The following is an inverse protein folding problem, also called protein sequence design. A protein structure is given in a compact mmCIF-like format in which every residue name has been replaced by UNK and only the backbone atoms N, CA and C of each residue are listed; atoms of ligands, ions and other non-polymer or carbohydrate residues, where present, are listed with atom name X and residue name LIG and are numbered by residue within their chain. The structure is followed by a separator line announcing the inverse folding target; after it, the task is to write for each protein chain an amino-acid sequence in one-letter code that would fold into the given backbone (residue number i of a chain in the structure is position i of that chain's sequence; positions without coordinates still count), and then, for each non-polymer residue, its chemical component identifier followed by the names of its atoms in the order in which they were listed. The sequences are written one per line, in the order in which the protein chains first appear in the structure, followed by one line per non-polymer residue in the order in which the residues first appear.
data_IF_639311465606
#
_entry.id   IF_639311465606
#
_cell.length_a   1.000
_cell.length_b   1.000
_cell.length_c   1.000
_cell.angle_alpha   90.00
_cell.angle_beta   90.00
_cell.angle_gamma   90.00
#
_symmetry.space_group_name_H-M   'P 1'
#
loop_
_entity.id
_entity.type
_entity.pdbx_description
1 polymer ?
#
# COMPACT_ATOMS: atom_id res chain seq x y z
N UNK A 1 23.57 -15.38 17.05
CA UNK A 1 22.44 -14.99 16.38
C UNK A 1 22.31 -15.49 14.93
N UNK A 2 21.85 -15.98 13.95
CA UNK A 2 21.54 -16.10 12.64
C UNK A 2 21.10 -15.01 12.03
N UNK A 3 21.48 -14.57 11.02
CA UNK A 3 21.20 -13.06 10.37
C UNK A 3 20.33 -13.05 9.68
N UNK A 4 19.17 -12.79 10.13
CA UNK A 4 17.35 -12.99 9.13
C UNK A 4 16.70 -14.33 9.27
N UNK A 5 17.12 -15.04 10.95
CA UNK A 5 15.95 -15.47 11.98
C UNK A 5 15.66 -14.44 12.18
N UNK A 6 13.63 -14.52 12.11
CA UNK A 6 12.94 -14.18 12.64
C UNK A 6 12.50 -15.37 13.34
N UNK A 7 11.92 -15.13 14.75
CA UNK A 7 10.58 -15.72 15.07
C UNK A 7 9.56 -15.50 15.35
N UNK A 8 9.20 -14.56 14.72
CA UNK A 8 7.67 -13.49 14.57
C UNK A 8 7.20 -14.55 12.94
N UNK A 9 6.10 -15.00 12.82
CA UNK A 9 5.63 -15.57 11.63
C UNK A 9 5.32 -14.88 11.04
N UNK A 10 5.49 -14.89 9.85
CA UNK A 10 5.51 -14.09 8.39
C UNK A 10 3.74 -14.29 8.23
N UNK A 11 2.83 -13.31 8.37
CA UNK A 11 1.69 -13.08 7.96
C UNK A 11 1.18 -13.24 6.24
N UNK A 12 0.93 -14.63 6.60
CA UNK A 12 0.57 -15.19 4.66
C UNK A 12 -0.87 -14.14 4.33
N UNK A 13 -2.18 -14.04 5.51
CA UNK A 13 -3.26 -13.81 4.92
C UNK A 13 -3.69 -13.49 6.76
N UNK A 14 -5.03 -12.59 6.45
CA UNK A 14 -5.40 -12.19 7.52
C UNK A 14 -6.56 -12.00 7.57
N UNK A 15 -8.03 -11.86 8.36
CA UNK A 15 -9.27 -11.29 8.24
C UNK A 15 -9.40 -10.01 7.67
N UNK A 16 -8.76 -9.05 8.22
CA UNK A 16 -8.72 -7.82 7.79
C UNK A 16 -8.08 -7.50 6.14
N UNK A 17 -7.82 -8.50 6.02
CA UNK A 17 -7.47 -8.48 4.66
C UNK A 17 -8.75 -8.36 3.95
N UNK A 18 -9.71 -9.53 4.54
CA UNK A 18 -10.57 -10.02 3.41
C UNK A 18 -11.65 -9.57 3.59
N UNK A 19 -11.80 -8.40 4.78
CA UNK A 19 -12.62 -7.87 4.56
C UNK A 19 -12.57 -6.45 3.66
N UNK A 20 -11.18 -5.45 3.38
CA UNK A 20 -11.19 -4.70 2.70
C UNK A 20 -10.72 -5.31 1.28
N UNK A 21 -10.84 -6.40 0.55
CA UNK A 21 -11.09 -7.42 -0.54
C UNK A 21 -12.25 -7.41 -0.63
N UNK A 22 -13.53 -7.42 0.51
CA UNK A 22 -14.89 -7.46 -0.09
C UNK A 22 -15.80 -5.89 0.10
N UNK A 23 -14.59 -5.11 0.65
CA UNK A 23 -15.13 -3.05 0.30
C UNK A 23 -14.54 -3.05 -0.78
N UNK A 24 -13.64 -3.55 -1.13
CA UNK A 24 -13.19 -3.00 -2.43
C UNK A 24 -13.91 -3.88 -3.64
N UNK A 25 -14.02 -4.79 -3.75
CA UNK A 25 -14.99 -5.78 -4.64
C UNK A 25 -16.78 -5.44 -4.91
N UNK A 26 -17.01 -4.59 -3.60
CA UNK A 26 -18.62 -4.20 -3.74
C UNK A 26 -18.74 -2.76 -4.08
N UNK A 27 -17.41 -2.38 -3.77
CA UNK A 27 -17.29 -0.53 -4.06
C UNK A 27 -17.18 -1.03 -5.52
N UNK A 28 -16.52 -1.70 -5.91
CA UNK A 28 -16.64 -1.72 -7.90
C UNK A 28 -17.69 -2.18 -8.53
N UNK A 29 -18.18 -2.98 -7.84
CA UNK A 29 -19.73 -3.92 -8.26
C UNK A 29 -20.86 -2.30 -8.56
N UNK A 30 -20.64 -1.02 -7.20
CA UNK A 30 -21.51 -0.46 -6.96
C UNK A 30 -21.25 0.64 -8.33
N UNK A 31 -19.93 0.97 -8.52
CA UNK A 31 -19.32 1.91 -9.24
C UNK A 31 -19.90 1.36 -10.95
N UNK A 32 -20.09 -0.21 -11.26
CA UNK A 32 -20.44 -0.37 -12.43
C UNK A 32 -22.03 -1.11 -12.27
N UNK A 33 -22.60 -0.09 -11.67
CA UNK A 33 -24.26 -0.14 -11.67
C UNK A 33 -24.82 -1.75 -10.96
N UNK A 34 -23.94 -2.30 -10.40
CA UNK A 34 -24.57 -3.57 -9.89
C UNK A 34 -24.83 -3.26 -8.21
N UNK A 35 -25.86 -2.41 -8.08
CA UNK A 35 -26.28 -1.92 -6.89
C UNK A 35 -26.47 -2.99 -5.72
N UNK A 36 -27.04 -4.22 -6.11
CA UNK A 36 -27.47 -5.20 -5.12
C UNK A 36 -26.87 -6.37 -5.68
N UNK A 37 -26.24 -7.35 -4.63
CA UNK A 37 -25.17 -8.62 -4.75
C UNK A 37 -26.29 -9.43 -3.59
N UNK A 38 -27.11 -10.58 -4.07
CA UNK A 38 -27.79 -11.47 -2.94
C UNK A 38 -28.33 -11.32 -1.93
N UNK A 39 -29.27 -9.88 -2.55
CA UNK A 39 -30.11 -9.03 -1.75
C UNK A 39 -29.74 -8.35 -0.88
N UNK A 40 -28.67 -7.81 -0.85
CA UNK A 40 -27.97 -6.43 -0.62
C UNK A 40 -27.38 -5.84 -1.06
N UNK A 41 -27.41 -4.86 -0.39
CA UNK A 41 -26.88 -3.44 -0.92
C UNK A 41 -25.48 -3.44 -1.36
N UNK A 42 -24.67 -3.29 -2.26
CA UNK A 42 -23.26 -3.16 -2.61
C UNK A 42 -22.59 -2.43 -2.01
N UNK A 43 -22.99 -1.03 -2.27
CA UNK A 43 -22.78 0.09 -1.44
C UNK A 43 -22.91 0.10 -0.12
N UNK A 44 -23.91 -0.46 0.93
CA UNK A 44 -23.85 -1.21 2.23
C UNK A 44 -22.38 -1.71 2.54
N UNK A 45 -22.48 -2.75 1.80
CA UNK A 45 -21.53 -3.90 1.98
C UNK A 45 -20.13 -3.66 1.90
N UNK A 46 -19.34 -2.71 0.79
CA UNK A 46 -18.45 -1.69 0.76
C UNK A 46 -17.69 -0.99 2.22
N UNK A 47 -19.40 -0.40 2.58
CA UNK A 47 -19.36 0.15 3.45
C UNK A 47 -19.19 -0.45 5.13
N UNK A 48 -19.64 -1.15 5.52
CA UNK A 48 -19.80 -2.15 6.47
C UNK A 48 -18.26 -3.22 6.40
N UNK A 49 -17.64 -3.57 5.46
CA UNK A 49 -16.43 -3.82 5.50
C UNK A 49 -15.37 -3.34 6.01
N UNK A 50 -14.76 -1.99 5.51
CA UNK A 50 -14.48 -1.25 5.60
C UNK A 50 -15.00 -0.81 7.38
N UNK A 51 -15.67 -0.38 7.66
CA UNK A 51 -15.68 0.16 8.97
C UNK A 51 -15.78 -0.57 10.32
N UNK A 52 -15.88 -2.18 9.76
CA UNK A 52 -15.01 -3.46 10.86
C UNK A 52 -14.09 -3.02 10.96
N UNK A 53 -13.00 -2.61 9.88
CA UNK A 53 -11.67 -2.40 10.00
C UNK A 53 -11.39 -1.42 10.68
N UNK A 54 -12.02 -0.26 10.68
CA UNK A 54 -11.62 0.64 10.64
C UNK A 54 -12.42 0.92 12.78
N UNK A 55 -13.76 0.76 13.09
CA UNK A 55 -13.91 0.31 14.11
C UNK A 55 -13.32 -0.12 15.47
N UNK A 56 -12.67 -1.43 14.58
CA UNK A 56 -11.18 -2.42 15.43
C UNK A 56 -10.06 -1.57 15.95
N UNK A 57 -9.89 -0.66 15.07
CA UNK A 57 -8.55 0.26 15.25
C UNK A 57 -8.68 1.32 16.46
N UNK A 58 -10.01 1.83 16.00
CA UNK A 58 -9.88 2.97 16.50
C UNK A 58 -11.70 3.27 17.13
N UNK A 59 -12.53 2.63 17.32
CA UNK A 59 -13.97 3.00 17.62
C UNK A 59 -14.62 3.41 16.70
N UNK A 60 -15.85 3.82 17.18
CA UNK A 60 -16.79 4.22 16.16
C UNK A 60 -16.55 5.92 15.74
N UNK A 61 -15.46 6.29 16.27
CA UNK A 61 -15.46 7.59 15.49
C UNK A 61 -14.81 7.50 14.82
N UNK A 62 -14.14 6.52 14.14
CA UNK A 62 -13.04 6.12 12.83
C UNK A 62 -14.18 5.70 11.89
N UNK A 63 -15.16 5.21 11.83
CA UNK A 63 -16.44 5.26 10.86
C UNK A 63 -16.38 6.08 9.83
N UNK A 64 -16.38 5.05 8.53
CA UNK A 64 -16.92 6.70 7.26
C UNK A 64 -18.31 6.28 7.21
N UNK A 65 -19.13 7.35 6.85
CA UNK A 65 -20.20 7.71 6.27
C UNK A 65 -20.21 6.69 5.29
N UNK A 66 -21.32 6.73 4.13
CA UNK A 66 -21.89 6.56 2.60
C UNK A 66 -20.50 7.57 1.89
N UNK A 67 -21.06 9.13 2.31
CA UNK A 67 -20.93 10.55 1.11
C UNK A 67 -19.04 10.54 1.40
N UNK A 68 -18.55 9.62 2.65
CA UNK A 68 -16.81 9.37 2.70
C UNK A 68 -16.28 8.09 2.13
N UNK A 69 -17.10 7.27 1.63
CA UNK A 69 -17.08 5.93 1.14
C UNK A 69 -16.14 6.54 -0.27
N UNK A 70 -15.22 6.50 -0.66
CA UNK A 70 -14.16 6.67 -1.63
C UNK A 70 -13.33 5.54 -1.92
N UNK A 71 -12.69 5.48 -3.79
CA UNK A 71 -11.89 4.76 -4.00
C UNK A 71 -10.69 5.01 -2.87
N UNK A 72 -10.10 5.95 -2.85
CA UNK A 72 -9.24 6.55 -1.97
C UNK A 72 -9.20 6.57 -0.62
N UNK A 73 -10.39 6.42 -0.50
CA UNK A 73 -10.53 5.97 1.43
C UNK A 73 -10.10 4.60 1.43
N UNK A 74 -10.73 3.03 0.46
CA UNK A 74 -10.10 2.29 0.14
C UNK A 74 -8.47 1.71 0.22
N UNK A 75 -8.09 2.91 -0.98
CA UNK A 75 -6.87 3.01 -1.07
C UNK A 75 -6.02 3.06 0.09
N UNK A 76 -6.02 4.17 1.03
CA UNK A 76 -5.65 4.64 1.97
C UNK A 76 -5.94 3.11 3.04
N UNK A 77 -7.13 2.74 3.32
CA UNK A 77 -7.22 2.08 4.47
C UNK A 77 -6.70 0.91 4.35
N UNK A 78 -6.46 0.38 3.04
CA UNK A 78 -5.43 -0.98 2.67
C UNK A 78 -3.81 -0.50 3.03
N UNK A 79 -3.37 0.51 2.99
CA UNK A 79 -2.02 1.14 2.92
C UNK A 79 -1.98 0.80 4.85
N UNK A 80 -2.90 1.01 5.20
CA UNK A 80 -2.65 1.53 7.14
C UNK A 80 -2.76 0.31 7.41
N UNK A 81 -3.89 -0.49 7.07
CA UNK A 81 -3.82 -2.10 7.59
C UNK A 81 -3.00 -2.78 7.95
N UNK A 82 -2.43 -2.77 6.20
CA UNK A 82 -1.84 -3.91 5.52
C UNK A 82 -0.14 -3.90 5.55
N UNK A 83 0.05 -2.79 6.28
CA UNK A 83 1.50 -1.90 6.86
C UNK A 83 2.42 -2.74 6.76
N UNK A 84 3.59 -3.23 6.12
CA UNK A 84 4.36 -4.31 6.39
C UNK A 84 4.31 -5.63 6.59
N UNK A 85 3.30 -5.70 5.33
CA UNK A 85 2.69 -6.84 4.85
C UNK A 85 2.78 -7.13 3.88
N UNK A 86 3.78 -6.65 2.66
CA UNK A 86 4.20 -6.66 1.38
C UNK A 86 2.88 -6.60 0.33
N UNK A 87 1.86 -6.06 0.77
CA UNK A 87 0.62 -5.80 0.01
C UNK A 87 1.25 -4.53 -0.64
N UNK A 88 1.40 -3.66 -0.45
CA UNK A 88 1.37 -2.11 -1.25
C UNK A 88 1.79 -1.87 -2.93
N UNK A 89 3.00 -2.92 -3.08
CA UNK A 89 3.46 -2.89 -4.19
C UNK A 89 2.74 -3.67 -5.32
N UNK A 90 2.06 -4.35 -4.67
CA UNK A 90 1.41 -5.82 -5.56
C UNK A 90 -0.14 -4.82 -5.77
N UNK A 91 -0.57 -4.08 -4.44
CA UNK A 91 -2.07 -3.67 -4.58
C UNK A 91 -1.71 -2.16 -5.56
N UNK A 92 -0.85 -1.71 -5.79
CA UNK A 92 -0.67 -0.55 -7.12
C UNK A 92 -0.21 -0.87 -8.08
N UNK A 93 0.22 -2.07 -8.42
CA UNK A 93 0.32 -3.27 -9.66
C UNK A 93 -1.28 -3.40 -10.10
N UNK A 94 -1.52 -4.20 -9.21
CA UNK A 94 -3.18 -4.82 -9.89
C UNK A 94 -3.99 -2.93 -9.93
N UNK A 95 -3.96 -2.02 -9.41
CA UNK A 95 -5.00 -1.07 -9.73
C UNK A 95 -4.50 -0.20 -10.84
N UNK A 96 -3.07 -0.68 -11.47
CA UNK A 96 -2.22 0.01 -12.94
C UNK A 96 -1.97 1.76 -12.37
N UNK A 97 -1.69 2.02 -11.45
CA UNK A 97 -1.41 3.18 -10.48
C UNK A 97 0.50 3.21 -10.18
N UNK A 98 1.00 1.81 -10.14
CA UNK A 98 2.21 2.26 -9.74
C UNK A 98 3.51 3.57 -10.70
N UNK A 99 3.20 3.59 -11.23
CA UNK A 99 3.73 4.67 -11.96
C UNK A 99 3.60 5.85 -11.62
N UNK A 100 2.17 6.49 -11.50
CA UNK A 100 1.41 7.59 -11.21
C UNK A 100 1.62 8.10 -9.52
N UNK A 101 1.67 6.82 -8.97
CA UNK A 101 1.49 7.22 -7.40
C UNK A 101 2.64 7.22 -6.49
N UNK A 102 3.31 6.04 -7.16
CA UNK A 102 5.03 5.48 -6.31
C UNK A 102 6.09 6.38 -7.40
N UNK A 103 6.03 5.78 -8.42
CA UNK A 103 7.23 5.96 -9.79
C UNK A 103 6.95 6.99 -10.64
N UNK A 104 6.24 8.04 -10.27
CA UNK A 104 5.92 8.77 -10.87
C UNK A 104 7.25 10.08 -11.12
N UNK A 105 7.56 10.20 -12.31
CA UNK A 105 8.23 11.10 -12.78
C UNK A 105 9.98 11.54 -11.73
N UNK A 106 10.90 11.44 -12.14
CA UNK A 106 12.00 12.30 -11.98
C UNK A 106 11.64 13.47 -11.46
N UNK A 107 11.18 14.50 -11.39
CA UNK A 107 10.61 15.58 -11.30
C UNK A 107 9.65 15.79 -9.64
N UNK A 108 8.92 14.22 -9.66
CA UNK A 108 7.82 14.52 -8.84
C UNK A 108 8.52 13.74 -7.52
N UNK A 109 8.14 14.89 -6.32
CA UNK A 109 8.13 13.88 -5.14
C UNK A 109 8.07 12.47 -4.74
N UNK A 110 6.65 12.35 -5.58
CA UNK A 110 5.74 10.73 -5.59
C UNK A 110 6.94 9.60 -5.52
N UNK A 111 8.23 9.49 -6.44
CA UNK A 111 8.93 9.09 -6.91
C UNK A 111 10.17 8.44 -6.30
N UNK A 112 10.46 9.22 -4.57
CA UNK A 112 11.55 9.57 -4.06
C UNK A 112 10.94 8.65 -2.38
N UNK A 113 11.59 7.93 -2.28
CA UNK A 113 11.32 7.40 -1.09
C UNK A 113 11.94 8.32 0.60
N UNK A 114 11.15 8.55 1.26
CA UNK A 114 11.54 9.20 2.39
C UNK A 114 11.95 8.40 3.57
N UNK A 115 12.36 9.18 4.23
CA UNK A 115 12.85 8.85 5.94
C UNK A 115 12.72 9.64 6.83
N UNK A 116 12.52 9.59 7.84
CA UNK A 116 12.43 10.81 9.23
C UNK A 116 13.65 9.79 9.69
N UNK A 117 14.80 10.93 9.76
CA UNK A 117 16.13 10.95 9.78
C UNK A 117 16.29 11.90 11.79
N UNK A 118 16.33 10.83 12.56
CA UNK A 118 16.89 11.50 13.75
C UNK A 118 17.88 12.63 14.16
N UNK A 119 17.39 13.59 14.75
CA UNK A 119 18.17 14.33 14.76
C UNK A 119 18.50 14.62 16.55
N UNK A 120 19.35 14.69 17.68
CA UNK A 120 19.44 14.75 18.78
C UNK A 120 19.83 16.16 19.00
N UNK A 121 18.77 17.23 19.62
CA UNK A 121 19.48 18.84 19.66
C UNK A 121 20.51 19.07 20.72
N UNK A 122 21.45 19.28 20.29
CA UNK A 122 22.68 20.16 20.95
C UNK A 122 22.32 21.51 21.60
N UNK A 123 22.07 22.01 22.97
CA UNK A 123 21.52 22.77 23.23
C UNK A 123 21.47 22.95 24.84
N UNK A 124 23.46 23.33 25.41
CA UNK A 124 23.26 23.10 26.88
C UNK A 124 22.84 24.21 27.53
N UNK A 125 21.83 24.13 28.44
CA UNK A 125 21.17 25.24 29.24
C UNK A 125 19.99 25.57 28.64
N UNK A 126 19.38 24.74 27.79
CA UNK A 126 17.64 25.07 27.52
C UNK A 126 17.05 23.85 27.71
N UNK A 127 16.10 24.05 27.91
CA UNK A 127 15.03 22.84 28.04
C UNK A 127 14.99 22.21 26.54
N UNK A 128 15.71 22.56 25.61
CA UNK A 128 15.71 21.63 24.30
C UNK A 128 16.75 20.41 24.51
N UNK A 129 17.90 21.21 25.05
CA UNK A 129 19.10 20.15 25.18
C UNK A 129 18.46 18.92 25.10
N UNK A 130 19.34 17.86 24.37
CA UNK A 130 18.67 16.83 24.17
C UNK A 130 17.04 15.69 23.64
N UNK A 131 16.70 16.51 23.57
CA UNK A 131 15.17 15.88 22.84
C UNK A 131 15.72 15.67 21.19
N UNK A 132 14.55 14.74 20.71
CA UNK A 132 15.20 14.37 19.18
C UNK A 132 13.96 15.04 18.52
N UNK A 133 14.56 15.45 17.47
CA UNK A 133 13.44 16.04 16.22
C UNK A 133 13.73 15.32 15.14
N UNK A 134 12.73 14.81 13.98
CA UNK A 134 12.81 13.81 13.19
C UNK A 134 12.37 15.17 12.03
N UNK A 135 13.54 14.89 10.91
CA UNK A 135 13.29 15.39 9.51
C UNK A 135 13.12 14.52 8.85
N UNK A 136 12.35 15.09 7.60
CA UNK A 136 11.98 14.01 6.45
C UNK A 136 13.20 14.60 5.47
N UNK A 137 13.74 12.95 4.91
CA UNK A 137 14.75 13.96 4.04
C UNK A 137 14.65 12.54 3.32
N UNK A 138 15.51 12.80 2.13
CA UNK A 138 15.28 11.52 0.33
C UNK A 138 16.32 10.37 1.29
N UNK A 139 15.58 8.91 1.42
CA UNK A 139 16.14 8.18 1.27
C UNK A 139 17.62 8.07 0.22
N UNK A 140 18.46 7.93 0.92
CA UNK A 140 19.51 7.41 -0.23
C UNK A 140 19.54 6.20 -0.85
N UNK A 141 18.99 5.67 -1.86
CA UNK A 141 19.44 4.07 -2.51
C UNK A 141 20.30 4.05 -2.88
N UNK A 142 21.10 2.89 -2.92
CA UNK A 142 22.89 2.61 -3.42
C UNK A 142 22.76 2.63 -4.88
N UNK A 143 21.60 2.19 -5.52
CA UNK A 143 21.56 2.42 -6.92
C UNK A 143 20.73 3.31 -7.07
N UNK A 144 20.73 4.54 -8.52
CA UNK A 144 20.19 5.54 -8.69
C UNK A 144 20.23 6.70 -7.84
N UNK A 145 20.72 7.47 -7.21
CA UNK A 145 20.94 8.32 -6.35
C UNK A 145 19.46 8.17 -5.14
N UNK A 146 18.96 7.29 -5.04
CA UNK A 146 17.97 7.31 -4.03
C UNK A 146 16.09 7.68 -5.09
N UNK A 147 16.41 7.66 -6.18
CA UNK A 147 15.16 7.21 -7.25
C UNK A 147 15.06 6.26 -6.92
N UNK A 148 14.12 5.38 -7.05
CA UNK A 148 13.03 4.35 -7.36
C UNK A 148 12.31 4.52 -8.97
N UNK A 149 13.14 3.99 -10.41
CA UNK A 149 12.11 3.84 -11.46
C UNK A 149 11.28 2.95 -11.37
N UNK A 150 10.04 3.33 -12.41
CA UNK A 150 9.25 2.41 -12.45
C UNK A 150 8.72 1.93 -13.93
N UNK A 151 8.88 0.96 -14.62
CA UNK A 151 8.31 0.76 -16.30
C UNK A 151 7.46 -0.03 -16.78
N UNK A 152 6.54 0.53 -17.32
CA UNK A 152 5.21 -0.37 -18.05
C UNK A 152 5.78 -1.90 -17.95
N UNK A 153 6.42 -2.66 -18.03
CA UNK A 153 7.21 -3.71 -17.89
C UNK A 153 6.91 -4.51 -17.01
N UNK A 154 7.41 -3.43 -15.13
CA UNK A 154 7.06 -3.78 -14.45
C UNK A 154 5.56 -4.36 -13.76
N UNK A 155 4.98 -4.02 -14.39
CA UNK A 155 3.41 -4.16 -14.32
C UNK A 155 2.82 -6.42 -14.41
N UNK A 156 3.94 -6.21 -14.68
CA UNK A 156 4.02 -8.04 -15.42
C UNK A 156 5.44 -9.08 -15.06
N UNK A 157 4.85 -9.70 -14.30
CA UNK A 157 6.21 -10.36 -13.79
C UNK A 157 6.90 -11.07 -14.62
N UNK A 158 8.49 -10.90 -15.25
CA UNK A 158 8.67 -12.06 -16.18
C UNK A 158 7.97 -13.29 -15.99
N UNK A 159 7.83 -14.12 -16.58
CA UNK A 159 7.37 -15.24 -16.44
C UNK A 159 9.03 -16.10 -16.32
N UNK A 160 9.03 -17.07 -15.56
CA UNK A 160 10.58 -17.87 -14.83
C UNK A 160 10.83 -18.89 -16.45
N UNK A 161 11.91 -18.41 -17.29
CA UNK A 161 11.91 -19.19 -18.88
C UNK A 161 12.90 -19.76 -18.03
N UNK A 162 12.84 -20.72 -17.38
CA UNK A 162 13.87 -21.70 -16.99
C UNK A 162 12.57 -22.69 -18.69
N UNK A 163 14.29 -22.62 -19.68
CA UNK A 163 14.62 -23.60 -21.10
C UNK A 163 12.92 -24.21 -21.40
N UNK A 164 12.41 -23.50 -22.42
CA UNK A 164 12.30 -23.87 -24.24
C UNK A 164 11.27 -24.87 -24.03
N UNK A 165 10.04 -24.02 -23.08
CA UNK A 165 8.69 -24.84 -23.13
C UNK A 165 8.21 -24.24 -24.74
N UNK A 166 8.18 -24.49 -25.48
CA UNK A 166 7.60 -24.00 -26.75
C UNK A 166 6.43 -23.73 -26.33
N UNK A 167 5.16 -24.07 -26.08
CA UNK A 167 3.73 -23.75 -25.82
C UNK A 167 3.51 -22.10 -25.51
N UNK A 168 5.40 -21.51 -24.67
CA UNK A 168 4.85 -20.13 -23.88
C UNK A 168 5.28 -18.66 -24.55
N UNK A 169 4.11 -18.05 -25.15
CA UNK A 169 5.04 -17.43 -25.50
C UNK A 169 5.99 -15.78 -24.73
N UNK A 170 6.98 -15.24 -25.24
CA UNK A 170 7.25 -14.40 -24.21
C UNK A 170 6.34 -12.98 -23.98
N UNK A 171 6.14 -12.80 -23.38
CA UNK A 171 5.30 -11.69 -22.84
C UNK A 171 6.10 -10.48 -23.60
N UNK A 172 5.36 -9.96 -24.62
CA UNK A 172 6.02 -8.83 -25.68
C UNK A 172 6.28 -7.07 -25.04
N UNK A 173 6.70 -7.50 -23.44
CA UNK A 173 6.81 -6.09 -22.70
C UNK A 173 8.21 -6.50 -21.66
N UNK A 174 8.57 -7.64 -22.03
CA UNK A 174 9.88 -7.71 -21.19
C UNK A 174 10.94 -8.85 -22.45
#
# INVERSE_FOLDING_TARGET
EINGASKVPYIIFRFGEALLNASEAAFYLNSLGITDYNGHSTKTMALDYINRVRQRAGGDIFRLTENELTFDRIVNERRVELAFEDHRYNDLKRWRVADEWWFNDQQNETATTYVLWPYKIYAPGTPENGKWIYRKMKALHRANNGILSFNNTMYYNSYPMNEGNPNIEKNPNH
#
